data_IF_734658105920
#
_entry.id   IF_734658105920
#
_cell.length_a   1.000
_cell.length_b   1.000
_cell.length_c   1.000
_cell.angle_alpha   90.00
_cell.angle_beta   90.00
_cell.angle_gamma   90.00
#
_symmetry.space_group_name_H-M   'P 1'
#
loop_
_entity.id
_entity.type
_entity.pdbx_description
1 polymer ?
#
# COMPACT_ATOMS: atom_id res chain seq x y z
N UNK A 1 -8.82 -13.85 -5.94
CA UNK A 1 -8.52 -12.86 -5.09
C UNK A 1 -6.84 -12.06 -5.19
N UNK A 2 -5.75 -13.01 -5.76
CA UNK A 2 -4.56 -12.44 -5.55
C UNK A 2 -4.61 -10.94 -6.99
N UNK A 3 -4.89 -11.74 -8.00
CA UNK A 3 -5.16 -10.15 -8.99
C UNK A 3 -5.54 -9.11 -8.30
N UNK A 4 -6.64 -8.66 -7.84
CA UNK A 4 -7.65 -8.24 -7.12
C UNK A 4 -6.54 -7.25 -5.85
N UNK A 5 -5.93 -8.31 -4.93
CA UNK A 5 -4.84 -7.33 -4.31
C UNK A 5 -4.12 -6.83 -4.79
N UNK A 6 -3.24 -7.62 -6.04
CA UNK A 6 -2.09 -6.91 -6.38
C UNK A 6 -2.44 -5.60 -7.40
N UNK A 7 -3.73 -5.38 -7.98
CA UNK A 7 -4.49 -4.24 -8.88
C UNK A 7 -4.57 -3.53 -7.63
N UNK A 8 -5.14 -3.81 -6.21
CA UNK A 8 -5.33 -2.69 -5.43
C UNK A 8 -3.99 -2.12 -4.66
N UNK A 9 -3.03 -2.62 -4.90
CA UNK A 9 -1.38 -2.40 -4.27
C UNK A 9 -1.16 -1.24 -5.28
N UNK A 10 -0.99 -1.75 -6.56
CA UNK A 10 -0.51 -0.80 -8.00
C UNK A 10 -1.40 0.12 -7.83
N UNK A 11 -3.24 0.20 -7.78
CA UNK A 11 -4.14 1.46 -7.68
C UNK A 11 -3.12 2.55 -6.39
N UNK A 12 -3.18 1.92 -5.55
CA UNK A 12 -2.49 2.96 -4.58
C UNK A 12 -1.46 3.19 -4.33
N UNK A 13 -0.37 3.16 -5.04
CA UNK A 13 1.10 3.58 -5.04
C UNK A 13 0.41 4.55 -6.76
N UNK A 14 0.20 3.98 -7.33
CA UNK A 14 -0.06 5.14 -9.14
C UNK A 14 -1.10 6.67 -8.13
N UNK A 15 -2.11 6.70 -7.18
CA UNK A 15 -3.17 6.95 -6.97
C UNK A 15 -2.05 8.26 -5.60
N UNK A 16 -1.05 7.50 -5.63
CA UNK A 16 -0.03 8.27 -3.94
C UNK A 16 0.78 9.32 -5.07
N UNK A 17 1.06 9.02 -6.26
CA UNK A 17 1.83 10.04 -6.90
C UNK A 17 0.59 11.35 -7.90
N UNK A 18 -0.58 10.36 -8.14
CA UNK A 18 -1.28 11.80 -8.48
C UNK A 18 -1.96 12.39 -7.94
N UNK A 19 -2.10 12.31 -6.02
CA UNK A 19 -2.33 13.14 -5.40
C UNK A 19 -1.09 14.34 -4.96
N UNK A 20 0.06 13.52 -5.06
CA UNK A 20 1.24 14.36 -5.11
C UNK A 20 1.52 15.52 -5.95
N UNK A 21 1.58 14.84 -7.66
CA UNK A 21 1.49 15.82 -8.01
C UNK A 21 0.44 17.12 -8.57
N UNK A 22 -0.88 16.69 -7.91
CA UNK A 22 -2.19 17.86 -7.94
C UNK A 22 -1.62 18.73 -7.07
N UNK A 23 -0.85 18.44 -5.96
CA UNK A 23 -0.77 19.10 -4.47
C UNK A 23 0.18 20.30 -5.29
N UNK A 24 1.22 19.32 -5.95
CA UNK A 24 2.83 20.49 -6.52
C UNK A 24 2.19 21.44 -7.70
N UNK A 25 0.67 20.84 -8.03
CA UNK A 25 0.26 22.30 -9.08
C UNK A 25 -0.80 23.10 -8.48
N UNK A 26 -0.99 22.67 -7.01
CA UNK A 26 -1.59 23.98 -6.27
C UNK A 26 -3.53 23.43 -6.21
N UNK A 27 -3.59 22.40 -7.08
CA UNK A 27 -4.60 21.88 -6.65
C UNK A 27 -5.70 20.66 -5.40
N UNK A 28 -5.71 21.89 -4.54
CA UNK A 28 -5.88 20.97 -3.25
C UNK A 28 -7.13 20.39 -3.07
N UNK A 29 -8.50 20.62 -3.58
CA UNK A 29 -9.61 19.80 -4.07
C UNK A 29 -9.06 18.71 -4.83
N UNK A 30 -8.78 18.35 -6.14
CA UNK A 30 -8.36 17.36 -6.10
C UNK A 30 -7.48 16.47 -5.59
N UNK A 31 -6.17 16.82 -4.44
CA UNK A 31 -5.45 16.35 -3.67
C UNK A 31 -6.34 15.63 -2.96
N UNK A 32 -7.17 16.51 -1.95
CA UNK A 32 -7.67 15.76 -0.81
C UNK A 32 -9.05 14.87 -1.22
N UNK A 33 -9.78 14.94 -2.68
CA UNK A 33 -10.31 13.66 -3.16
C UNK A 33 -9.59 12.84 -3.66
N UNK A 34 -8.38 12.82 -4.24
CA UNK A 34 -7.42 11.57 -4.82
C UNK A 34 -7.13 10.71 -3.10
N UNK A 35 -6.47 11.36 -2.13
CA UNK A 35 -6.43 11.16 -1.17
C UNK A 35 -7.36 10.26 -0.15
N UNK A 36 -9.02 10.73 -0.34
CA UNK A 36 -9.83 9.93 -0.09
C UNK A 36 -10.23 8.73 -0.94
N UNK A 37 -10.09 8.80 -2.05
CA UNK A 37 -10.15 7.85 -2.70
C UNK A 37 -8.86 6.09 -2.63
N UNK A 38 -7.80 6.85 -2.08
CA UNK A 38 -6.60 6.42 -1.48
C UNK A 38 -7.03 5.16 -0.62
N UNK A 39 -7.89 6.08 1.13
CA UNK A 39 -8.15 5.63 1.51
C UNK A 39 -9.41 4.29 1.57
N UNK A 40 -10.15 4.62 0.53
CA UNK A 40 -11.01 3.54 -0.31
C UNK A 40 -9.77 2.00 -0.94
N UNK A 41 -9.14 2.44 -1.25
CA UNK A 41 -8.21 1.43 -1.39
C UNK A 41 -7.69 0.60 -0.76
N UNK A 42 -7.50 1.51 0.39
CA UNK A 42 -6.86 0.86 1.54
C UNK A 42 -7.87 0.09 2.35
N UNK A 43 -9.22 -0.17 1.95
CA UNK A 43 -10.16 -1.30 2.68
C UNK A 43 -10.12 -2.38 1.70
N UNK A 44 -10.19 -1.84 0.06
CA UNK A 44 -9.59 -3.13 -0.86
C UNK A 44 -8.55 -4.21 -0.76
N UNK A 45 -7.23 -3.29 -0.16
CA UNK A 45 -6.30 -4.09 0.13
C UNK A 45 -6.32 -4.84 1.62
N UNK A 46 -6.77 -4.39 2.80
CA UNK A 46 -7.13 -5.15 3.39
C UNK A 46 -8.07 -6.33 3.74
N UNK A 47 -9.10 -5.73 2.95
CA UNK A 47 -10.60 -6.94 2.80
C UNK A 47 -9.71 -8.20 2.09
N UNK A 48 -9.07 -7.62 0.99
CA UNK A 48 -8.82 -8.79 -0.10
C UNK A 48 -7.21 -9.59 0.50
N UNK A 49 -6.88 -8.75 1.49
CA UNK A 49 -5.75 -9.17 1.85
C UNK A 49 -5.68 -10.47 3.02
N UNK A 50 -6.50 -10.06 3.97
CA UNK A 50 -7.06 -11.07 5.07
C UNK A 50 -8.01 -11.94 4.82
N UNK A 51 -9.08 -11.85 3.44
CA UNK A 51 -9.45 -12.91 2.61
C UNK A 51 -7.97 -14.17 2.14
N UNK A 52 -7.16 -13.81 1.75
CA UNK A 52 -6.34 -14.79 1.17
C UNK A 52 -5.56 -15.51 2.60
N UNK A 53 -5.33 -14.80 3.78
CA UNK A 53 -4.98 -15.07 4.87
C UNK A 53 -5.77 -16.14 5.95
N UNK A 54 -7.11 -15.82 5.59
CA UNK A 54 -8.35 -17.10 6.19
C UNK A 54 -8.95 -18.01 5.08
N UNK A 55 -7.95 -18.14 3.68
CA UNK A 55 -8.36 -18.85 2.84
C UNK A 55 -6.73 -20.37 2.96
N UNK A 56 -5.85 -19.79 3.88
CA UNK A 56 -4.86 -20.63 4.24
C UNK A 56 -5.20 -21.51 5.46
N UNK A 57 -4.64 -23.15 5.19
CA UNK A 57 -4.98 -23.49 6.01
C UNK A 57 -3.93 -23.71 7.32
N UNK A 58 -3.07 -23.52 6.80
CA UNK A 58 -2.02 -22.78 8.32
C UNK A 58 -1.38 -21.65 8.06
N UNK A 59 -1.18 -20.84 8.88
CA UNK A 59 -1.19 -19.28 8.67
C UNK A 59 0.41 -19.67 9.36
N UNK A 60 1.37 -19.74 8.46
CA UNK A 60 2.90 -19.26 9.18
C UNK A 60 3.52 -18.21 9.81
N UNK A 61 4.40 -17.83 10.71
CA UNK A 61 4.58 -16.77 11.07
C UNK A 61 5.32 -15.80 9.80
N UNK A 62 5.29 -15.95 8.52
CA UNK A 62 5.71 -15.35 7.10
C UNK A 62 4.75 -14.50 6.74
N UNK A 63 3.84 -15.28 6.90
CA UNK A 63 2.68 -14.68 6.51
C UNK A 63 1.89 -13.22 7.76
N UNK A 64 2.39 -14.06 8.81
CA UNK A 64 1.95 -12.78 9.62
C UNK A 64 2.92 -11.59 9.48
N UNK A 65 4.08 -11.65 9.13
CA UNK A 65 4.85 -10.69 8.66
C UNK A 65 5.37 -9.98 7.52
N UNK A 66 4.83 -10.64 6.88
CA UNK A 66 3.96 -10.21 5.73
C UNK A 66 2.70 -9.26 5.34
N UNK A 67 1.93 -9.44 6.17
CA UNK A 67 0.53 -8.79 6.54
C UNK A 67 1.05 -7.48 7.07
N UNK A 68 1.90 -7.75 8.50
CA UNK A 68 2.21 -6.97 9.19
C UNK A 68 3.24 -5.52 8.06
N UNK A 69 4.08 -6.18 7.28
CA UNK A 69 4.77 -4.96 6.74
C UNK A 69 3.66 -4.62 5.29
N UNK A 70 2.71 -5.45 5.03
CA UNK A 70 0.84 -4.44 3.73
C UNK A 70 1.07 -3.52 4.78
N UNK A 71 0.35 -3.42 6.38
CA UNK A 71 -0.22 -2.50 7.37
C UNK A 71 0.67 -1.40 7.43
N UNK A 72 2.21 -1.94 7.52
CA UNK A 72 3.21 -0.68 7.18
C UNK A 72 3.14 0.25 6.31
N UNK A 73 3.23 -0.26 5.29
CA UNK A 73 3.13 0.25 3.67
C UNK A 73 1.54 1.11 3.63
N UNK A 74 0.82 0.81 3.91
CA UNK A 74 -0.36 1.35 3.95
C UNK A 74 -0.26 3.16 4.94
N UNK A 75 -0.01 2.23 6.34
CA UNK A 75 0.28 3.74 7.29
C UNK A 75 1.38 5.08 6.84
N UNK A 76 2.87 4.82 5.54
CA UNK A 76 3.63 5.31 5.29
C UNK A 76 2.93 6.08 4.25
N UNK A 77 2.17 5.25 3.16
CA UNK A 77 1.28 6.21 2.36
C UNK A 77 0.83 7.41 2.99
N UNK A 78 -0.33 6.96 3.64
CA UNK A 78 -1.47 7.81 4.36
C UNK A 78 -0.56 8.82 5.08
N UNK A 79 0.55 8.60 6.01
CA UNK A 79 1.33 9.73 6.63
C UNK A 79 2.21 10.58 5.78
N UNK A 80 2.51 9.99 3.91
CA UNK A 80 3.20 10.95 3.55
C UNK A 80 2.15 12.15 2.52
N UNK A 81 1.11 11.65 2.31
CA UNK A 81 0.10 12.63 1.98
C UNK A 81 -0.43 13.22 3.01
N UNK A 82 -0.43 13.17 4.44
CA UNK A 82 -0.34 14.15 5.29
C UNK A 82 0.52 14.99 5.70
N UNK A 83 2.03 14.06 5.59
CA UNK A 83 2.80 15.64 5.39
C UNK A 83 2.79 16.67 4.72
N UNK A 84 2.75 15.72 3.30
CA UNK A 84 2.52 16.67 2.30
C UNK A 84 1.51 17.72 2.41
N UNK A 85 0.29 17.27 2.84
CA UNK A 85 -0.92 18.42 3.31
C UNK A 85 -0.48 19.76 3.73
N UNK A 86 0.02 18.64 5.29
CA UNK A 86 0.81 20.37 6.27
C UNK A 86 1.77 21.01 5.65
N UNK A 87 2.66 20.76 4.39
CA UNK A 87 4.05 20.91 3.85
C UNK A 87 4.73 21.08 4.78
N UNK A 88 5.22 19.42 5.24
CA UNK A 88 6.48 18.64 6.09
C UNK A 88 7.21 18.20 5.38
N UNK A 89 8.22 18.31 5.65
CA UNK A 89 9.39 17.33 5.45
C UNK A 89 8.91 15.86 5.36
N UNK A 90 9.22 15.11 4.59
CA UNK A 90 8.86 14.00 4.42
C UNK A 90 9.75 12.61 4.43
N UNK A 91 11.07 13.04 3.97
CA UNK A 91 12.27 12.39 3.06
C UNK A 91 12.35 10.87 3.77
N UNK A 92 12.36 10.90 4.83
CA UNK A 92 12.22 9.67 5.58
C UNK A 92 11.24 8.80 5.76
N UNK A 93 9.87 9.07 5.45
CA UNK A 93 8.65 8.24 5.15
C UNK A 93 9.18 7.53 3.49
N UNK A 94 9.45 8.16 2.40
CA UNK A 94 10.19 8.07 1.98
C UNK A 94 10.95 6.90 1.17
N UNK A 95 12.16 6.63 2.09
CA UNK A 95 13.01 5.68 2.16
C UNK A 95 12.49 4.52 2.81
N UNK A 96 11.81 4.95 4.34
CA UNK A 96 11.35 3.47 4.98
C UNK A 96 9.74 3.12 3.83
N UNK A 97 8.81 3.87 2.85
CA UNK A 97 8.39 2.93 1.84
C UNK A 97 8.87 2.26 1.14
N UNK A 98 10.28 3.17 0.38
CA UNK A 98 10.64 1.98 -0.39
C UNK A 98 11.72 0.69 0.19
N UNK A 99 11.74 1.16 1.25
CA UNK A 99 12.38 -0.37 2.54
C UNK A 99 11.32 -1.57 2.74
N UNK A 100 10.27 -1.04 3.09
CA UNK A 100 8.69 -1.70 3.27
C UNK A 100 8.26 -2.60 1.78
N UNK A 101 8.45 -1.82 0.62
CA UNK A 101 8.34 -1.88 -0.77
C UNK A 101 8.80 -3.33 -0.74
N UNK A 102 10.14 -3.86 -1.12
CA UNK A 102 11.24 -4.20 -1.13
C UNK A 102 10.80 -5.48 -0.30
N UNK A 103 10.92 -5.49 1.12
CA UNK A 103 10.28 -6.49 2.06
C UNK A 103 9.27 -6.92 1.77
N UNK A 104 8.10 -6.25 1.06
CA UNK A 104 6.48 -6.92 1.06
C UNK A 104 6.96 -8.03 -0.05
N UNK A 105 7.64 -7.24 -1.39
CA UNK A 105 8.03 -8.42 -2.62
C UNK A 105 8.70 -9.30 -2.16
N UNK A 106 9.84 -9.10 -1.63
CA UNK A 106 11.15 -10.45 -1.24
C UNK A 106 9.97 -11.30 -0.45
N UNK A 107 9.15 -11.06 0.50
CA UNK A 107 8.23 -11.78 1.29
C UNK A 107 7.18 -12.73 0.18
N UNK A 108 6.59 -11.51 -0.40
CA UNK A 108 5.98 -12.09 -1.67
C UNK A 108 6.85 -13.42 -2.59
N UNK A 109 7.57 -13.21 -3.08
CA UNK A 109 8.35 -14.29 -3.69
C UNK A 109 8.74 -15.51 -2.98
N UNK A 110 8.91 -14.96 -1.57
CA UNK A 110 8.97 -16.51 -1.08
C UNK A 110 8.07 -17.21 -0.82
N UNK A 111 7.20 -17.03 -0.53
CA UNK A 111 5.94 -17.57 0.10
C UNK A 111 5.20 -18.23 -1.27
N UNK A 112 4.54 -19.82 -1.29
CA UNK A 112 3.95 -20.39 -1.84
C UNK A 112 2.72 -19.62 -2.53
N UNK A 113 1.92 -18.85 -1.81
CA UNK A 113 0.53 -18.08 -2.24
C UNK A 113 0.98 -17.32 -3.09
N UNK A 114 2.24 -17.02 -3.15
CA UNK A 114 2.65 -15.59 -3.95
C UNK A 114 2.56 -15.42 -5.59
N UNK A 115 2.94 -16.68 -6.25
CA UNK A 115 3.05 -16.77 -7.48
C UNK A 115 2.56 -17.78 -8.37
N UNK A 116 1.03 -17.63 -9.06
CA UNK A 116 0.40 -18.39 -10.26
C UNK A 116 0.80 -17.59 -11.56
N UNK A 117 1.28 -17.76 -12.38
CA UNK A 117 1.61 -17.07 -12.99
C UNK A 117 0.41 -17.12 -15.06
N UNK A 118 0.14 -18.20 -14.69
CA UNK A 118 -1.22 -18.38 -15.40
C UNK A 118 -1.99 -19.38 -14.91
#
# INVERSE_FOLDING_TARGET
MTHAHLTSWILALILLFVAISLYNKGNEKGFKIVKMIVRVIYLLILGTGIGMLFSLSSISMLYILKAAVGLWIITLIELILNRKAGNVKSSVLWIQLAIALILVLFLGFKLPLGFDWF
#
